data_IF_347011200988
#
_entry.id   IF_347011200988
#
_cell.length_a   1.000
_cell.length_b   1.000
_cell.length_c   1.000
_cell.angle_alpha   90.00
_cell.angle_beta   90.00
_cell.angle_gamma   90.00
#
_symmetry.space_group_name_H-M   'P 1'
#
loop_
_entity.id
_entity.type
_entity.pdbx_description
1 polymer ?
#
# COMPACT_ATOMS: atom_id res chain seq x y z
N UNK A 1 10.16 21.03 4.61
CA UNK A 1 9.24 19.88 6.31
C UNK A 1 10.18 21.07 7.27
N UNK A 2 9.34 21.96 8.20
CA UNK A 2 9.49 22.49 9.33
C UNK A 2 9.67 21.79 10.64
N UNK A 3 10.56 21.13 11.33
CA UNK A 3 10.94 20.71 12.29
C UNK A 3 10.63 21.96 13.70
N UNK A 4 9.68 21.38 14.34
CA UNK A 4 10.35 22.20 15.81
C UNK A 4 9.71 21.65 17.13
N UNK A 5 10.27 21.80 18.27
CA UNK A 5 10.12 21.15 19.44
C UNK A 5 9.10 21.89 20.13
N UNK A 6 7.91 20.97 20.98
CA UNK A 6 6.77 22.24 21.61
C UNK A 6 7.55 21.97 23.05
N UNK A 7 6.75 22.98 23.63
CA UNK A 7 7.40 23.20 25.31
C UNK A 7 6.89 22.17 26.57
N UNK A 8 6.06 20.94 25.81
CA UNK A 8 5.84 19.72 26.78
C UNK A 8 6.83 18.99 26.16
N UNK A 9 7.93 19.02 25.38
CA UNK A 9 9.03 18.34 25.56
C UNK A 9 8.85 17.41 23.68
N UNK A 10 7.36 17.21 23.32
CA UNK A 10 7.36 16.98 21.80
C UNK A 10 7.84 17.26 20.38
N UNK A 11 7.84 16.61 19.51
CA UNK A 11 8.32 17.11 18.31
C UNK A 11 7.36 17.84 17.17
N UNK A 12 7.44 18.65 16.69
CA UNK A 12 5.95 19.05 15.64
C UNK A 12 6.65 19.12 14.27
N UNK A 13 6.25 18.17 13.41
CA UNK A 13 6.73 18.44 12.20
C UNK A 13 5.78 18.61 10.79
N UNK A 14 5.83 19.88 10.66
CA UNK A 14 4.85 21.02 9.55
C UNK A 14 5.37 20.31 8.35
N UNK A 15 4.12 20.11 7.51
CA UNK A 15 3.86 19.57 6.04
C UNK A 15 4.14 20.52 5.49
N UNK A 16 4.83 20.13 4.08
CA UNK A 16 5.07 21.46 3.10
C UNK A 16 3.92 21.98 2.09
N UNK A 17 3.60 20.59 2.05
CA UNK A 17 2.34 20.54 0.80
C UNK A 17 1.19 20.47 1.37
N UNK A 18 -0.01 21.06 1.10
CA UNK A 18 -1.39 21.27 1.46
C UNK A 18 -2.56 20.48 0.46
N UNK A 19 -3.31 19.95 1.10
CA UNK A 19 -4.24 20.08 0.00
C UNK A 19 -5.13 20.91 -0.30
N UNK A 20 -5.19 21.12 -1.99
CA UNK A 20 -6.06 21.99 -2.04
C UNK A 20 -7.71 21.37 -2.64
N UNK A 21 -8.77 22.50 -2.00
CA UNK A 21 -9.93 22.06 -2.21
C UNK A 21 -10.77 21.45 -3.94
N UNK A 22 -9.64 21.47 -4.92
CA UNK A 22 -9.73 21.12 -6.39
C UNK A 22 -9.29 19.51 -6.76
N UNK A 23 -7.90 18.96 -5.58
CA UNK A 23 -7.33 17.82 -5.39
C UNK A 23 -8.57 16.35 -5.31
N UNK A 24 -8.41 15.52 -6.03
CA UNK A 24 -9.27 14.35 -6.33
C UNK A 24 -8.17 12.88 -6.26
N UNK A 25 -8.51 11.89 -6.12
CA UNK A 25 -7.54 11.19 -6.68
C UNK A 25 -6.75 10.69 -8.00
N UNK A 26 -8.09 10.61 -8.67
CA UNK A 26 -7.51 10.43 -10.20
C UNK A 26 -6.67 11.77 -10.83
N UNK A 27 -6.94 13.20 -10.13
CA UNK A 27 -6.39 14.41 -10.24
C UNK A 27 -4.81 14.09 -9.66
N UNK A 28 -4.61 13.22 -9.15
CA UNK A 28 -2.80 13.01 -8.46
C UNK A 28 -2.76 12.81 -9.63
N UNK A 29 -2.80 11.56 -10.01
CA UNK A 29 -2.44 10.77 -10.85
C UNK A 29 -1.86 11.41 -12.52
N UNK A 30 -3.11 11.96 -12.82
CA UNK A 30 -2.81 12.77 -14.23
C UNK A 30 -1.95 13.69 -13.94
N UNK A 31 -1.60 14.48 -12.75
CA UNK A 31 -0.25 15.54 -12.07
C UNK A 31 0.98 14.55 -12.30
N UNK A 32 1.22 13.66 -11.53
CA UNK A 32 2.27 12.15 -11.84
C UNK A 32 2.53 12.43 -13.47
N UNK A 33 1.84 11.84 -14.30
CA UNK A 33 1.74 12.05 -15.92
C UNK A 33 2.10 13.21 -16.81
N UNK A 34 1.92 14.18 -16.50
CA UNK A 34 2.26 15.98 -16.77
C UNK A 34 3.67 16.15 -16.40
N UNK A 35 4.17 15.90 -14.94
CA UNK A 35 5.02 15.68 -14.79
C UNK A 35 6.22 14.77 -15.09
N UNK A 36 5.71 13.62 -15.35
CA UNK A 36 6.81 13.00 -15.66
C UNK A 36 6.21 11.82 -16.46
N UNK A 37 5.87 12.09 -17.61
CA UNK A 37 5.57 11.39 -18.72
C UNK A 37 6.58 10.35 -19.33
N UNK A 38 5.59 9.45 -19.65
CA UNK A 38 6.17 7.82 -20.12
C UNK A 38 6.88 7.37 -18.83
N UNK A 39 6.95 7.67 -17.80
CA UNK A 39 7.43 7.02 -16.52
C UNK A 39 6.71 5.36 -16.45
N UNK A 40 7.24 4.59 -16.07
CA UNK A 40 6.82 3.46 -14.95
C UNK A 40 6.47 3.33 -13.92
N UNK A 41 5.08 3.41 -14.10
CA UNK A 41 4.26 3.12 -12.50
C UNK A 41 3.71 1.94 -12.42
N UNK A 42 3.54 0.93 -13.01
CA UNK A 42 3.14 -0.11 -12.86
C UNK A 42 3.94 -1.22 -13.75
N UNK A 43 4.39 -2.67 -13.10
CA UNK A 43 4.47 -3.71 -13.77
C UNK A 43 3.95 -5.04 -13.64
N UNK A 44 3.58 -5.11 -14.58
CA UNK A 44 2.61 -6.16 -14.86
C UNK A 44 2.70 -7.77 -14.85
N UNK A 45 2.83 -8.59 -13.93
CA UNK A 45 3.77 -10.11 -14.49
C UNK A 45 2.30 -10.83 -16.00
N UNK A 46 3.29 -10.93 -16.72
CA UNK A 46 3.31 -11.91 -17.99
C UNK A 46 2.56 -13.13 -17.36
N UNK A 47 1.68 -14.04 -17.93
CA UNK A 47 1.06 -15.52 -18.24
C UNK A 47 2.57 -16.10 -18.11
N UNK A 48 3.75 -16.22 -18.50
CA UNK A 48 5.18 -16.47 -18.42
C UNK A 48 5.90 -16.24 -17.80
N UNK A 49 5.49 -15.49 -16.65
CA UNK A 49 6.32 -15.17 -15.49
C UNK A 49 7.47 -14.07 -15.37
N UNK A 50 7.47 -13.01 -16.62
CA UNK A 50 8.18 -12.09 -16.81
C UNK A 50 7.42 -10.51 -16.20
N UNK A 51 8.12 -9.63 -16.31
CA UNK A 51 7.28 -8.26 -16.01
C UNK A 51 7.08 -7.47 -16.77
N UNK A 52 6.64 -6.93 -17.40
CA UNK A 52 6.05 -6.11 -17.81
C UNK A 52 6.01 -4.38 -17.29
N UNK A 53 5.87 -3.70 -18.06
CA UNK A 53 6.70 -2.43 -17.32
C UNK A 53 4.98 -1.88 -18.03
N UNK A 54 4.56 -1.02 -17.77
CA UNK A 54 3.32 0.23 -17.76
C UNK A 54 3.27 1.45 -17.54
N UNK A 55 3.44 2.54 -18.40
CA UNK A 55 3.37 3.36 -18.00
C UNK A 55 2.60 4.80 -17.32
N UNK A 56 2.88 5.39 -16.63
CA UNK A 56 1.48 6.28 -15.90
C UNK A 56 0.20 6.81 -17.09
N UNK A 57 1.11 7.23 -18.35
CA UNK A 57 0.50 7.25 -19.50
C UNK A 57 -0.71 6.40 -19.95
N UNK A 58 0.00 5.27 -19.83
CA UNK A 58 -0.90 3.82 -20.67
C UNK A 58 -1.74 3.25 -19.59
N UNK A 59 -1.35 3.74 -18.04
CA UNK A 59 -2.52 3.12 -17.17
C UNK A 59 -3.56 4.64 -17.23
N UNK A 60 -3.21 5.62 -17.44
CA UNK A 60 -4.50 6.12 -17.17
C UNK A 60 -5.33 6.56 -18.71
N UNK A 61 -4.77 6.06 -19.43
CA UNK A 61 -5.41 5.62 -21.02
C UNK A 61 -6.25 4.25 -21.16
N UNK A 62 -5.98 3.55 -20.19
CA UNK A 62 -6.92 2.18 -19.81
C UNK A 62 -7.75 2.81 -18.99
N UNK A 63 -7.97 3.66 -17.64
CA UNK A 63 -8.60 4.23 -16.74
C UNK A 63 -9.65 4.54 -17.61
N UNK A 64 -9.11 5.50 -18.77
CA UNK A 64 -10.17 6.41 -19.55
C UNK A 64 -10.82 5.66 -20.26
N UNK A 65 -10.59 4.59 -21.02
CA UNK A 65 -10.88 3.57 -21.61
C UNK A 65 -12.52 3.06 -20.61
N UNK A 66 -11.96 2.43 -19.68
CA UNK A 66 -12.92 2.00 -18.25
C UNK A 66 -14.05 3.04 -18.05
N UNK A 67 -13.45 4.11 -17.82
CA UNK A 67 -14.01 5.07 -17.44
C UNK A 67 -15.37 5.41 -18.41
N UNK A 68 -14.77 5.95 -19.56
CA UNK A 68 -16.19 5.70 -20.15
C UNK A 68 -17.05 4.58 -20.72
N UNK A 69 -16.74 3.64 -20.54
CA UNK A 69 -17.76 2.39 -20.38
C UNK A 69 -18.32 2.44 -19.57
N UNK A 70 -17.52 2.83 -18.28
CA UNK A 70 -18.74 2.80 -16.62
C UNK A 70 -19.91 3.83 -17.18
N UNK A 71 -19.41 5.37 -17.82
CA UNK A 71 -20.29 6.02 -18.10
C UNK A 71 -21.10 5.49 -19.43
N UNK A 72 -21.35 5.02 -19.89
CA UNK A 72 -21.78 4.65 -21.12
C UNK A 72 -23.01 3.67 -20.56
N UNK A 73 -22.37 2.72 -19.18
CA UNK A 73 -23.74 1.54 -18.42
C UNK A 73 -24.48 2.87 -17.79
N UNK A 74 -24.23 4.03 -17.29
CA UNK A 74 -25.43 5.07 -16.60
C UNK A 74 -24.79 5.00 -15.42
N UNK A 75 -23.41 4.70 -15.45
CA UNK A 75 -22.86 5.39 -13.62
C UNK A 75 -22.67 6.59 -13.74
N UNK A 76 -23.92 7.14 -12.47
CA UNK A 76 -23.70 8.98 -12.26
C UNK A 76 -22.52 9.20 -11.31
N UNK A 77 -22.43 10.60 -11.10
CA UNK A 77 -21.33 10.60 -9.98
C UNK A 77 -22.00 10.48 -8.57
N UNK A 78 -21.43 10.18 -7.78
CA UNK A 78 -22.17 10.46 -6.49
C UNK A 78 -22.67 8.70 -6.24
N UNK A 79 -22.93 7.44 -7.24
CA UNK A 79 -23.22 6.18 -7.18
C UNK A 79 -22.66 5.39 -7.26
N UNK A 80 -22.71 4.60 -6.31
CA UNK A 80 -21.62 3.32 -5.88
C UNK A 80 -21.41 2.37 -6.76
N UNK A 81 -20.19 1.91 -7.20
CA UNK A 81 -19.55 0.44 -7.75
C UNK A 81 -18.96 -0.16 -7.12
N UNK A 82 -18.91 -1.81 -7.39
CA UNK A 82 -18.51 -2.99 -6.04
C UNK A 82 -17.52 -3.42 -6.71
N UNK A 83 -16.66 -3.56 -6.13
CA UNK A 83 -15.47 -4.60 -6.97
C UNK A 83 -14.90 -5.67 -6.00
N UNK A 84 -15.35 -6.67 -6.25
CA UNK A 84 -14.93 -8.31 -5.90
C UNK A 84 -14.13 -8.93 -6.72
N UNK A 85 -12.72 -8.47 -6.20
CA UNK A 85 -11.34 -9.05 -6.92
C UNK A 85 -10.33 -9.02 -6.09
N UNK A 86 -9.36 -9.93 -6.36
CA UNK A 86 -8.03 -9.77 -5.96
C UNK A 86 -7.01 -8.87 -6.11
N UNK A 87 -6.33 -8.12 -5.00
CA UNK A 87 -5.55 -7.47 -5.26
C UNK A 87 -4.19 -7.55 -6.63
N UNK A 88 -4.76 -6.76 -7.91
CA UNK A 88 -4.57 -6.99 -9.14
C UNK A 88 -5.06 -5.58 -9.67
N UNK A 89 -4.05 -5.36 -11.02
CA UNK A 89 -4.07 -4.28 -12.23
C UNK A 89 -5.49 -4.13 -12.37
N UNK A 90 -5.91 -4.82 -12.34
CA UNK A 90 -7.70 -4.60 -12.89
C UNK A 90 -8.08 -4.01 -11.87
N UNK A 91 -7.73 -4.47 -10.39
CA UNK A 91 -8.65 -3.83 -9.35
C UNK A 91 -8.02 -2.88 -9.27
N UNK A 92 -6.89 -1.99 -9.55
CA UNK A 92 -6.57 -0.71 -9.48
C UNK A 92 -6.97 0.06 -10.99
N UNK A 93 -7.06 -0.87 -11.56
CA UNK A 93 -7.69 0.26 -12.87
C UNK A 93 -9.30 0.55 -12.73
N UNK A 94 -10.20 -0.45 -12.66
CA UNK A 94 -11.53 -0.20 -12.14
C UNK A 94 -11.99 1.04 -11.00
N UNK A 95 -10.66 0.63 -9.49
CA UNK A 95 -10.90 1.68 -9.09
C UNK A 95 -10.33 3.22 -9.36
N UNK A 96 -9.68 3.43 -10.08
CA UNK A 96 -9.05 4.63 -10.32
C UNK A 96 -10.56 4.88 -11.97
N UNK A 97 -10.72 4.22 -12.34
CA UNK A 97 -11.58 4.53 -13.72
C UNK A 97 -13.25 5.06 -12.81
N UNK A 98 -13.79 4.43 -12.36
CA UNK A 98 -15.20 4.70 -11.36
C UNK A 98 -14.66 6.05 -10.53
N UNK A 99 -13.60 5.96 -9.60
CA UNK A 99 -13.51 7.67 -9.07
C UNK A 99 -12.64 8.91 -10.30
N UNK A 100 -12.06 8.17 -11.59
CA UNK A 100 -12.66 9.43 -12.55
C UNK A 100 -13.83 9.49 -13.00
N UNK A 101 -14.82 8.87 -13.01
CA UNK A 101 -16.54 9.45 -13.55
C UNK A 101 -17.12 9.84 -12.11
N UNK A 102 -16.58 10.15 -10.97
CA UNK A 102 -16.92 11.08 -9.93
C UNK A 102 -17.69 9.61 -9.07
N UNK A 103 -17.53 8.65 -9.13
CA UNK A 103 -18.35 7.96 -8.25
C UNK A 103 -17.81 6.94 -7.22
N UNK A 104 -18.26 6.40 -6.21
CA UNK A 104 -17.99 6.11 -5.25
C UNK A 104 -17.48 4.72 -5.03
N UNK A 105 -16.70 3.92 -4.92
CA UNK A 105 -15.86 2.83 -4.84
C UNK A 105 -16.50 1.71 -3.40
N UNK A 106 -16.61 0.67 -3.96
CA UNK A 106 -17.48 -0.04 -2.65
C UNK A 106 -16.35 -1.48 -2.56
N UNK A 107 -15.23 -1.77 -2.20
CA UNK A 107 -14.65 -2.74 -2.39
C UNK A 107 -14.91 -3.88 -1.16
N UNK A 108 -14.90 -5.73 -2.01
CA UNK A 108 -15.93 -6.47 -1.52
C UNK A 108 -14.67 -7.43 -1.26
N UNK A 109 -14.52 -8.26 0.16
CA UNK A 109 -13.25 -9.25 0.35
C UNK A 109 -14.17 -10.32 -0.68
N UNK A 110 -13.23 -11.21 -1.00
CA UNK A 110 -12.91 -12.08 -1.90
C UNK A 110 -13.54 -13.31 -0.57
N UNK A 111 -13.50 -13.03 0.57
CA UNK A 111 -13.40 -14.33 1.64
C UNK A 111 -14.79 -14.02 2.39
N UNK A 112 -15.86 -12.71 1.74
CA UNK A 112 -16.47 -12.38 2.36
C UNK A 112 -18.18 -13.01 1.78
N UNK A 113 -18.86 -13.77 2.69
CA UNK A 113 -19.95 -14.73 2.56
C UNK A 113 -21.35 -14.04 1.85
N UNK A 114 -22.43 -15.22 1.29
CA UNK A 114 -23.41 -14.26 0.45
C UNK A 114 -23.91 -13.54 1.60
N UNK A 115 -24.35 -13.68 2.72
CA UNK A 115 -25.06 -12.83 3.99
C UNK A 115 -23.73 -11.42 3.70
N UNK A 116 -22.82 -11.49 3.33
CA UNK A 116 -22.06 -9.97 3.90
C UNK A 116 -21.97 -9.33 2.69
N UNK A 117 -22.07 -9.96 1.51
CA UNK A 117 -22.34 -9.20 -0.01
C UNK A 117 -23.70 -8.64 0.26
N UNK A 118 -24.56 -9.65 0.36
CA UNK A 118 -26.01 -8.98 0.15
C UNK A 118 -26.07 -7.67 1.20
N UNK A 119 -25.48 -8.09 2.47
CA UNK A 119 -25.62 -6.61 3.35
C UNK A 119 -25.25 -5.04 2.66
N UNK A 120 -24.08 -5.49 2.39
CA UNK A 120 -22.99 -4.54 1.25
C UNK A 120 -23.93 -3.77 -0.01
N UNK A 121 -24.37 -4.79 -0.59
CA UNK A 121 -24.92 -4.27 -1.45
C UNK A 121 -26.41 -3.40 -1.40
N UNK A 122 -26.95 -3.93 -0.32
CA UNK A 122 -28.12 -2.70 0.07
C UNK A 122 -27.57 -1.67 0.89
N UNK A 123 -27.05 -1.89 1.52
CA UNK A 123 -26.48 -0.91 2.93
C UNK A 123 -26.09 0.23 1.84
N UNK A 124 -25.07 0.49 1.04
CA UNK A 124 -24.16 0.76 0.08
C UNK A 124 -25.44 1.26 -1.49
N UNK A 125 -26.56 0.53 -1.15
CA UNK A 125 -26.81 0.90 -2.87
C UNK A 125 -26.60 0.45 -4.01
N UNK A 126 -25.50 -0.31 -4.27
CA UNK A 126 -24.44 -0.29 -5.27
C UNK A 126 -25.61 -0.77 -7.11
N UNK A 127 -25.14 0.29 -8.01
CA UNK A 127 -25.31 0.32 -8.92
C UNK A 127 -24.78 -0.81 -9.51
N UNK A 128 -23.44 -1.12 -10.20
CA UNK A 128 -22.88 -1.92 -10.55
C UNK A 128 -21.40 -2.67 -9.81
N UNK A 129 -21.67 -4.10 -10.47
CA UNK A 129 -20.40 -5.11 -9.68
C UNK A 129 -19.83 -5.51 -10.49
N UNK A 130 -18.33 -5.31 -10.03
CA UNK A 130 -17.44 -5.99 -11.09
C UNK A 130 -16.58 -6.96 -10.17
N UNK A 131 -16.49 -8.17 -10.89
CA UNK A 131 -16.40 -9.54 -10.09
C UNK A 131 -14.93 -9.66 -10.74
N UNK A 132 -13.82 -10.58 -10.15
CA UNK A 132 -12.98 -11.27 -11.04
C UNK A 132 -13.02 -12.32 -11.45
N UNK A 133 -14.36 -12.98 -10.58
CA UNK A 133 -14.21 -14.32 -11.76
C UNK A 133 -15.69 -15.10 -12.06
N UNK A 134 -16.54 -15.61 -12.88
CA UNK A 134 -17.92 -16.15 -13.24
C UNK A 134 -18.07 -16.71 -11.79
N UNK A 135 -17.41 -17.59 -10.89
CA UNK A 135 -17.48 -17.75 -9.66
C UNK A 135 -19.01 -16.71 -8.24
N UNK A 136 -17.34 -15.89 -8.78
CA UNK A 136 -17.92 -14.63 -7.46
C UNK A 136 -19.29 -13.97 -8.54
N UNK A 137 -19.27 -13.71 -9.70
CA UNK A 137 -20.28 -12.97 -10.12
C UNK A 137 -21.74 -14.34 -9.98
N UNK A 138 -21.79 -15.14 -9.88
CA UNK A 138 -22.97 -16.30 -9.58
C UNK A 138 -23.29 -16.33 -8.32
N UNK A 139 -22.32 -15.88 -7.41
CA UNK A 139 -22.44 -15.57 -5.92
C UNK A 139 -23.37 -14.36 -5.54
N UNK A 140 -22.87 -13.26 -6.27
CA UNK A 140 -22.97 -11.99 -6.74
C UNK A 140 -24.87 -11.99 -6.95
N UNK A 141 -25.32 -12.55 -8.22
CA UNK A 141 -26.35 -12.85 -8.77
C UNK A 141 -27.29 -13.46 -7.84
N UNK A 142 -26.83 -14.60 -6.55
CA UNK A 142 -27.97 -15.50 -5.93
C UNK A 142 -28.32 -14.04 -4.84
N UNK A 143 -27.57 -12.98 -4.49
CA UNK A 143 -27.75 -12.48 -3.55
C UNK A 143 -27.95 -10.99 -3.94
N UNK A 144 -28.00 -10.40 -5.02
CA UNK A 144 -28.09 -9.23 -5.80
C UNK A 144 -29.07 -8.49 -5.50
N UNK A 145 -29.47 -7.28 -5.28
CA UNK A 145 -30.57 -6.34 -5.19
C UNK A 145 -30.74 -5.60 -6.34
N UNK A 146 -32.57 -5.32 -6.40
CA UNK A 146 -32.61 -4.72 -7.43
C UNK A 146 -32.02 -3.28 -8.10
N UNK A 147 -31.33 -2.32 -7.09
CA UNK A 147 -30.26 -1.67 -7.68
C UNK A 147 -29.00 -1.90 -8.53
N UNK A 148 -28.61 -3.14 -8.26
CA UNK A 148 -27.82 -3.64 -9.22
C UNK A 148 -28.07 -3.32 -10.22
N UNK A 149 -27.99 -2.40 -11.05
CA UNK A 149 -28.34 -3.07 -12.42
C UNK A 149 -27.30 -3.56 -13.54
N UNK A 150 -25.63 -3.31 -13.25
CA UNK A 150 -25.17 -4.33 -13.98
C UNK A 150 -24.34 -5.29 -13.06
N UNK A 151 -23.73 -6.34 -13.69
CA UNK A 151 -22.96 -7.29 -13.06
C UNK A 151 -21.75 -7.38 -14.25
N UNK A 152 -21.17 -7.68 -14.03
CA UNK A 152 -19.36 -7.72 -15.06
C UNK A 152 -18.65 -8.72 -14.28
N UNK A 153 -17.70 -9.57 -15.13
CA UNK A 153 -16.66 -10.40 -14.76
C UNK A 153 -15.75 -10.15 -15.68
N UNK A 154 -14.52 -10.37 -14.94
CA UNK A 154 -13.38 -9.74 -15.61
C UNK A 154 -12.54 -11.26 -16.14
N UNK A 155 -13.32 -12.39 -15.84
CA UNK A 155 -12.84 -13.68 -16.86
C UNK A 155 -13.56 -13.79 -17.96
N UNK A 156 -14.87 -12.96 -18.04
CA UNK A 156 -15.71 -13.13 -18.80
C UNK A 156 -15.36 -11.88 -20.14
N UNK A 157 -14.65 -10.93 -19.70
CA UNK A 157 -13.57 -10.11 -20.69
C UNK A 157 -14.61 -8.50 -20.20
N UNK A 158 -14.77 -8.59 -18.62
CA UNK A 158 -15.31 -7.22 -18.73
C UNK A 158 -14.63 -5.62 -19.00
N UNK A 159 -13.43 -5.60 -19.06
CA UNK A 159 -12.49 -4.95 -19.68
C UNK A 159 -12.80 -4.29 -21.10
N UNK A 160 -12.90 -5.70 -21.94
CA UNK A 160 -13.83 -5.45 -22.96
C UNK A 160 -14.85 -4.72 -23.53
N UNK A 161 -15.57 -5.32 -22.93
CA UNK A 161 -17.18 -4.89 -22.91
C UNK A 161 -17.20 -3.81 -22.38
N UNK A 162 -16.71 -2.91 -21.18
CA UNK A 162 -16.54 -1.47 -20.92
C UNK A 162 -16.14 -0.66 -21.93
N UNK A 163 -14.44 -1.38 -22.48
CA UNK A 163 -13.72 -0.69 -23.38
C UNK A 163 -15.24 -0.40 -24.62
N UNK A 164 -14.99 -1.34 -25.06
CA UNK A 164 -16.51 -1.45 -26.01
C UNK A 164 -17.68 -0.61 -26.51
N UNK A 165 -18.19 -0.53 -24.93
CA UNK A 165 -19.37 0.38 -24.84
C UNK A 165 -19.34 1.80 -24.27
N UNK A 166 -17.76 2.38 -24.61
CA UNK A 166 -17.38 3.65 -24.25
C UNK A 166 -17.15 3.94 -24.97
N UNK A 167 -16.70 3.49 -26.72
CA UNK A 167 -16.76 4.32 -27.55
C UNK A 167 -17.30 5.30 -27.79
N UNK A 168 -18.20 5.68 -28.16
CA UNK A 168 -19.22 6.80 -28.42
C UNK A 168 -19.34 8.39 -27.22
N UNK A 169 -18.68 7.58 -25.93
CA UNK A 169 -18.90 8.81 -25.11
C UNK A 169 -17.16 9.43 -25.29
N UNK A 170 -17.56 10.50 -25.26
CA UNK A 170 -15.88 11.99 -25.62
C UNK A 170 -15.41 11.79 -24.40
N UNK A 171 -14.10 11.65 -24.78
CA UNK A 171 -13.13 11.84 -23.04
C UNK A 171 -13.09 12.71 -22.19
N UNK A 172 -13.82 13.83 -23.37
CA UNK A 172 -14.06 15.18 -22.56
C UNK A 172 -15.24 15.24 -21.16
N UNK A 173 -16.06 14.27 -21.03
CA UNK A 173 -17.58 13.82 -20.12
C UNK A 173 -15.94 12.95 -19.07
N UNK A 174 -15.10 12.31 -19.33
CA UNK A 174 -14.07 11.36 -18.18
C UNK A 174 -13.28 12.90 -17.70
N UNK A 175 -12.96 13.86 -18.24
CA UNK A 175 -12.20 15.21 -17.96
C UNK A 175 -13.36 16.05 -17.17
N UNK A 176 -14.14 16.18 -17.54
CA UNK A 176 -15.29 17.40 -16.72
C UNK A 176 -15.59 16.78 -15.35
N UNK A 177 -16.22 15.00 -15.60
CA UNK A 177 -16.32 14.34 -14.12
C UNK A 177 -15.49 14.66 -13.30
N UNK A 178 -13.95 14.11 -13.62
CA UNK A 178 -12.72 14.39 -12.78
C UNK A 178 -12.50 15.41 -12.09
N UNK A 179 -12.38 16.85 -13.13
CA UNK A 179 -12.55 18.00 -12.79
C UNK A 179 -13.76 18.66 -11.39
N UNK A 180 -14.69 17.79 -11.62
CA UNK A 180 -16.23 18.49 -10.79
C UNK A 180 -15.90 17.30 -9.35
N UNK A 181 -15.32 16.79 -9.07
CA UNK A 181 -14.91 15.98 -7.58
C UNK A 181 -13.58 16.78 -6.90
N UNK A 182 -14.38 17.03 -5.73
CA UNK A 182 -13.45 17.65 -5.10
C UNK A 182 -12.92 17.01 -3.83
N UNK A 183 -11.87 17.76 -2.90
CA UNK A 183 -11.14 17.40 -1.72
C UNK A 183 -12.40 16.60 -0.55
N UNK A 184 -13.59 17.18 -0.72
CA UNK A 184 -14.10 16.68 0.26
C UNK A 184 -15.05 15.47 -0.18
N UNK A 185 -15.67 15.39 -1.21
CA UNK A 185 -16.50 14.46 -1.72
C UNK A 185 -16.12 12.86 -1.65
N UNK A 186 -16.99 12.22 -1.42
CA UNK A 186 -16.90 10.73 -0.96
C UNK A 186 -16.12 9.83 -1.90
N UNK A 187 -14.87 9.13 -1.41
CA UNK A 187 -14.24 8.14 -2.57
C UNK A 187 -14.60 6.54 -2.48
N UNK A 188 -14.87 6.08 -1.36
CA UNK A 188 -15.18 4.69 -1.06
C UNK A 188 -15.84 4.96 0.36
N UNK A 189 -16.79 3.41 0.04
CA UNK A 189 -16.94 2.98 1.09
C UNK A 189 -16.55 1.59 1.67
N UNK A 190 -15.58 1.36 2.72
CA UNK A 190 -15.06 0.42 3.25
C UNK A 190 -15.80 -0.47 4.48
N UNK A 191 -16.32 -1.74 4.24
CA UNK A 191 -16.87 -2.66 5.44
C UNK A 191 -15.79 -2.81 6.41
N UNK A 192 -16.29 -2.87 7.38
CA UNK A 192 -15.28 -3.39 8.46
C UNK A 192 -16.43 -4.24 9.58
N UNK A 193 -15.95 -5.80 10.08
CA UNK A 193 -16.13 -6.28 10.88
C UNK A 193 -16.28 -5.59 12.17
N UNK A 194 -17.70 -4.90 12.30
CA UNK A 194 -17.88 -4.08 13.29
C UNK A 194 -18.04 -4.95 14.80
N UNK A 195 -17.69 -4.49 16.01
CA UNK A 195 -18.36 -5.44 17.30
C UNK A 195 -19.36 -6.04 17.27
N UNK A 196 -20.46 -5.42 16.81
CA UNK A 196 -21.84 -6.09 16.68
C UNK A 196 -22.07 -7.13 15.35
N UNK A 197 -20.70 -7.41 15.11
CA UNK A 197 -21.06 -8.62 13.94
C UNK A 197 -21.70 -8.53 12.49
N UNK A 198 -21.92 -7.18 12.31
CA UNK A 198 -22.64 -6.71 10.90
C UNK A 198 -21.84 -5.87 10.30
N UNK A 199 -21.33 -5.94 9.02
CA UNK A 199 -20.35 -4.69 8.98
C UNK A 199 -21.20 -3.49 8.72
N UNK A 200 -19.88 -2.47 9.07
CA UNK A 200 -20.37 -1.16 8.97
C UNK A 200 -19.11 -0.60 7.63
N UNK A 201 -19.95 0.50 7.10
CA UNK A 201 -19.56 1.44 5.90
C UNK A 201 -18.83 2.49 6.71
N UNK A 202 -17.81 2.40 6.42
CA UNK A 202 -16.59 3.81 6.62
C UNK A 202 -16.67 4.76 5.42
N UNK A 203 -16.88 5.25 5.40
CA UNK A 203 -16.96 6.47 4.69
C UNK A 203 -16.00 7.54 4.40
N UNK A 204 -14.99 7.44 3.10
CA UNK A 204 -13.69 8.03 3.13
C UNK A 204 -13.92 9.17 1.82
N UNK A 205 -13.29 10.41 2.30
CA UNK A 205 -13.40 10.87 0.99
C UNK A 205 -12.07 11.36 0.60
N UNK A 206 -11.93 11.99 -0.42
CA UNK A 206 -10.36 11.86 -1.46
C UNK A 206 -9.24 12.65 -0.70
N UNK A 207 -9.97 13.67 0.03
CA UNK A 207 -8.76 14.45 1.00
C UNK A 207 -8.47 13.35 2.54
N UNK A 208 -9.24 12.24 2.55
CA UNK A 208 -8.85 11.90 3.76
C UNK A 208 -7.71 10.51 3.23
N UNK A 209 -7.12 10.37 1.73
CA UNK A 209 -6.06 9.91 1.84
C UNK A 209 -5.15 11.02 1.44
N UNK A 210 -5.45 11.55 0.26
CA UNK A 210 -4.64 13.17 -0.18
C UNK A 210 -3.52 13.29 0.57
N UNK A 211 -4.61 14.32 2.07
CA UNK A 211 -3.54 15.04 3.19
C UNK A 211 -3.06 13.74 3.71
N UNK A 212 -2.73 12.55 4.05
CA UNK A 212 -1.65 11.99 4.52
C UNK A 212 -0.64 11.34 3.64
N UNK A 213 -1.31 11.53 2.39
CA UNK A 213 -0.47 11.00 1.27
C UNK A 213 0.54 12.26 0.88
N UNK A 214 -0.02 13.57 0.81
CA UNK A 214 0.96 14.77 0.92
C UNK A 214 1.85 14.62 2.26
N UNK A 215 1.57 14.11 3.33
CA UNK A 215 2.73 14.16 4.62
C UNK A 215 3.60 12.80 4.28
N UNK A 216 3.37 12.06 3.41
CA UNK A 216 3.98 11.14 3.55
C UNK A 216 4.63 11.42 2.18
N UNK A 217 4.83 12.09 0.86
CA UNK A 217 5.60 12.67 0.46
C UNK A 217 6.84 13.56 0.69
N UNK A 218 6.26 14.25 1.50
CA UNK A 218 7.28 15.10 2.49
C UNK A 218 8.46 14.23 3.18
N UNK A 219 7.57 13.21 4.14
CA UNK A 219 8.51 12.34 4.83
C UNK A 219 9.02 11.11 4.43
N UNK A 220 8.75 10.63 3.79
CA UNK A 220 9.30 9.32 3.16
C UNK A 220 9.63 9.27 1.36
N UNK A 221 10.05 10.76 1.13
CA UNK A 221 9.95 10.74 -0.62
C UNK A 221 10.78 9.60 -1.01
N UNK A 222 11.87 9.33 -0.24
CA UNK A 222 12.97 7.57 -0.87
C UNK A 222 11.80 6.72 -1.13
N UNK A 223 10.68 6.12 -0.50
CA UNK A 223 9.87 5.39 -0.67
C UNK A 223 8.86 5.88 -1.87
N UNK A 224 8.55 6.86 -1.94
CA UNK A 224 7.88 7.17 -2.20
C UNK A 224 7.77 7.97 -4.05
N UNK A 225 8.82 9.03 -3.95
CA UNK A 225 8.82 9.90 -5.14
C UNK A 225 10.33 9.74 -5.88
N UNK A 226 10.77 8.31 -5.89
CA UNK A 226 12.05 7.65 -5.92
C UNK A 226 11.80 6.71 -7.22
N UNK A 227 11.97 6.93 -8.53
CA UNK A 227 11.66 5.71 -9.17
C UNK A 227 12.37 4.61 -9.00
N UNK A 228 13.04 4.74 -8.73
CA UNK A 228 13.76 3.12 -8.32
C UNK A 228 13.22 2.57 -7.02
N UNK A 229 12.17 3.21 -6.26
CA UNK A 229 11.34 2.61 -5.46
C UNK A 229 10.29 1.44 -6.03
N UNK A 230 10.53 0.51 -5.53
CA UNK A 230 9.76 -0.57 -6.54
C UNK A 230 8.68 -1.87 -4.83
N UNK A 231 7.66 -1.75 -5.15
CA UNK A 231 6.25 -2.28 -3.99
C UNK A 231 5.74 -3.27 -4.79
N UNK A 232 5.62 -5.05 -4.46
CA UNK A 232 4.74 -5.63 -4.41
C UNK A 232 4.09 -5.53 -3.32
N UNK A 233 2.58 -5.08 -4.00
CA UNK A 233 1.60 -5.02 -3.03
C UNK A 233 0.51 -6.77 -3.07
N UNK A 234 0.41 -7.80 -2.09
CA UNK A 234 -0.19 -8.63 -2.14
C UNK A 234 -1.16 -8.45 -1.06
N UNK A 235 -1.32 -7.51 -0.07
CA UNK A 235 -2.16 -7.55 0.89
C UNK A 235 -2.87 -7.21 0.15
N UNK A 236 -4.62 -7.54 0.76
CA UNK A 236 -6.09 -7.05 0.30
C UNK A 236 -6.31 -5.38 0.08
N UNK A 237 -6.08 -4.88 -1.17
CA UNK A 237 -6.38 -3.58 -1.68
C UNK A 237 -7.85 -3.05 -1.42
N UNK A 238 -8.86 -4.30 -1.55
CA UNK A 238 -9.83 -3.94 -0.27
C UNK A 238 -9.90 -3.07 0.93
N UNK A 239 -8.63 -3.28 1.40
CA UNK A 239 -8.12 -2.58 2.88
C UNK A 239 -7.54 -1.62 2.59
N UNK A 240 -8.21 -0.41 3.30
CA UNK A 240 -7.69 0.96 3.38
C UNK A 240 -5.84 1.17 3.54
N UNK A 241 -4.90 0.17 3.95
CA UNK A 241 -3.42 0.75 4.55
C UNK A 241 -2.88 -0.02 2.76
N UNK A 242 -3.79 -1.23 2.38
CA UNK A 242 -2.85 -1.50 0.95
C UNK A 242 -3.19 -0.25 0.23
N UNK A 243 -4.69 0.46 -0.01
CA UNK A 243 -4.76 0.18 -1.17
C UNK A 243 -4.57 2.27 -0.77
N UNK A 244 -3.85 2.89 0.37
CA UNK A 244 -3.48 4.09 0.58
C UNK A 244 -1.87 3.37 -0.04
N UNK A 245 -1.15 2.88 0.24
CA UNK A 245 0.36 2.49 0.22
C UNK A 245 0.09 2.38 -1.75
N UNK A 246 -0.74 2.44 -2.47
CA UNK A 246 -1.01 1.80 -3.73
C UNK A 246 -1.29 3.09 -4.22
N UNK A 247 -2.21 3.62 -3.68
CA UNK A 247 -2.19 5.63 -4.10
C UNK A 247 -0.98 5.84 -4.08
N UNK A 248 -0.19 6.03 -3.01
CA UNK A 248 1.11 6.75 -2.95
C UNK A 248 1.92 6.15 -3.66
N UNK A 249 2.22 5.27 -4.13
CA UNK A 249 3.16 4.57 -5.21
C UNK A 249 2.52 5.13 -6.61
N UNK A 250 1.41 5.17 -7.28
CA UNK A 250 0.38 5.49 -8.52
C UNK A 250 0.52 7.28 -8.80
N UNK A 251 0.55 7.82 -7.31
CA UNK A 251 1.13 9.36 -7.67
C UNK A 251 1.88 9.80 -7.67
N UNK A 252 2.63 8.81 -7.01
CA UNK A 252 4.40 9.24 -6.47
C UNK A 252 5.11 8.86 -7.93
N UNK A 253 6.17 8.56 -7.70
CA UNK A 253 7.39 7.97 -8.59
C UNK A 253 7.33 6.45 -8.49
N UNK A 254 6.66 5.99 -7.72
CA UNK A 254 7.45 4.77 -7.09
C UNK A 254 6.60 3.70 -8.46
N UNK A 255 7.54 2.11 -8.13
CA UNK A 255 6.31 1.28 -9.44
C UNK A 255 6.08 -0.05 -8.34
N UNK A 256 4.99 0.00 -8.80
CA UNK A 256 3.68 -1.05 -8.60
C UNK A 256 3.59 -2.35 -8.88
N UNK A 257 3.76 -3.20 -8.71
CA UNK A 257 3.18 -4.67 -9.07
C UNK A 257 2.54 -4.90 -8.09
N UNK A 258 1.61 -5.85 -8.86
CA UNK A 258 0.63 -6.95 -7.85
C UNK A 258 0.71 -8.57 -8.34
N UNK A 259 0.78 -9.04 -6.80
CA UNK A 259 0.48 -10.99 -6.77
C UNK A 259 -0.79 -10.84 -6.43
N UNK A 260 -2.01 -11.49 -6.95
CA UNK A 260 -3.32 -12.32 -6.85
C UNK A 260 -3.07 -12.75 -5.72
N UNK A 261 -2.26 -13.79 -5.89
CA UNK A 261 -2.43 -15.14 -5.47
C UNK A 261 -0.94 -15.71 -4.61
N UNK A 262 -0.99 -15.84 -3.56
CA UNK A 262 0.04 -15.37 -2.19
C UNK A 262 1.18 -16.97 -2.31
N UNK A 263 0.48 -17.77 -3.35
CA UNK A 263 0.82 -18.78 -3.38
C UNK A 263 2.01 -18.73 -4.69
N UNK A 264 2.40 -17.88 -5.44
CA UNK A 264 3.10 -17.54 -5.74
C UNK A 264 4.48 -16.23 -5.69
N UNK A 265 3.75 -15.90 -4.37
CA UNK A 265 4.48 -14.67 -3.85
C UNK A 265 5.92 -14.56 -3.38
N UNK A 266 6.58 -15.85 -3.57
CA UNK A 266 8.31 -16.36 -2.98
C UNK A 266 8.84 -15.96 -4.38
N UNK A 267 7.84 -16.73 -5.56
CA UNK A 267 8.26 -16.46 -6.89
C UNK A 267 8.65 -14.75 -7.36
N UNK A 268 6.81 -14.29 -7.36
CA UNK A 268 6.79 -12.89 -7.70
C UNK A 268 7.72 -11.96 -6.87
N UNK A 269 8.30 -12.27 -5.52
CA UNK A 269 9.18 -11.21 -4.76
C UNK A 269 10.67 -11.61 -5.12
N UNK A 270 10.90 -12.90 -5.90
CA UNK A 270 12.49 -13.20 -6.56
C UNK A 270 12.49 -12.66 -7.97
N UNK A 271 11.57 -12.44 -8.31
CA UNK A 271 11.67 -12.03 -9.78
C UNK A 271 11.50 -10.38 -10.05
N UNK A 272 10.51 -9.83 -9.15
CA UNK A 272 10.16 -8.28 -9.08
C UNK A 272 10.90 -7.89 -8.38
N UNK A 273 12.05 -8.55 -7.57
CA UNK A 273 12.84 -7.55 -6.82
C UNK A 273 12.56 -6.30 -6.16
N UNK A 274 11.66 -6.12 -5.30
CA UNK A 274 10.94 -5.01 -4.71
C UNK A 274 12.20 -4.61 -3.80
N UNK A 275 12.16 -3.13 -3.59
CA UNK A 275 12.92 -2.53 -2.31
C UNK A 275 12.18 -2.20 -1.29
N UNK A 276 11.12 -2.42 -1.60
CA UNK A 276 10.55 -2.18 -0.49
C UNK A 276 8.88 -3.41 -0.02
N UNK A 277 8.33 -3.45 0.75
CA UNK A 277 6.88 -4.14 1.02
C UNK A 277 6.22 -3.77 2.44
N UNK A 278 5.34 -3.88 2.02
CA UNK A 278 3.88 -3.59 2.85
C UNK A 278 3.70 -4.81 3.38
N UNK A 279 3.82 -5.37 4.77
CA UNK A 279 3.67 -6.66 4.89
C UNK A 279 2.60 -6.34 6.55
N UNK A 280 1.56 -7.23 7.03
CA UNK A 280 1.36 -7.12 8.17
C UNK A 280 2.14 -8.44 9.13
N UNK A 281 2.30 -8.16 10.35
CA UNK A 281 3.23 -8.89 11.23
C UNK A 281 3.14 -10.37 10.83
N UNK A 282 2.14 -10.66 10.65
CA UNK A 282 2.11 -12.75 10.21
C UNK A 282 2.67 -13.24 9.54
N UNK A 283 3.05 -12.00 8.19
CA UNK A 283 3.59 -12.36 7.35
C UNK A 283 5.51 -12.51 7.74
N UNK A 284 5.72 -11.75 8.21
CA UNK A 284 7.16 -11.83 9.09
C UNK A 284 7.31 -12.98 9.93
N UNK A 285 6.49 -13.25 10.91
CA UNK A 285 6.37 -14.72 11.61
C UNK A 285 7.11 -15.85 11.00
N UNK A 286 5.63 -16.00 9.49
CA UNK A 286 5.78 -17.11 8.79
C UNK A 286 7.52 -17.25 7.80
N UNK A 287 7.88 -15.85 7.86
CA UNK A 287 9.00 -16.38 6.92
C UNK A 287 9.95 -16.84 7.96
N UNK A 288 9.97 -15.76 9.05
CA UNK A 288 10.99 -16.29 9.99
C UNK A 288 10.59 -17.90 10.49
N UNK A 289 9.74 -18.21 10.84
CA UNK A 289 9.41 -19.45 10.95
C UNK A 289 9.52 -20.79 9.84
N UNK A 290 9.43 -20.26 8.98
CA UNK A 290 10.03 -21.15 7.47
C UNK A 290 11.15 -21.20 7.49
N UNK A 291 12.22 -20.03 7.62
CA UNK A 291 13.37 -19.82 7.91
C UNK A 291 14.07 -20.91 9.06
N UNK A 292 13.60 -20.55 9.90
CA UNK A 292 13.71 -21.42 11.46
C UNK A 292 13.45 -22.75 11.28
N UNK A 293 12.53 -23.41 10.45
CA UNK A 293 12.17 -25.06 9.68
C UNK A 293 13.02 -25.49 9.23
N UNK A 294 13.32 -24.73 8.08
CA UNK A 294 14.15 -25.58 7.13
C UNK A 294 15.44 -25.43 7.72
N UNK A 295 16.09 -24.55 8.62
CA UNK A 295 17.20 -25.00 9.62
C UNK A 295 17.31 -26.43 10.15
N UNK A 296 15.86 -26.53 10.61
CA UNK A 296 15.80 -28.18 11.23
C UNK A 296 16.54 -28.19 12.46
N UNK A 297 16.48 -28.85 13.24
CA UNK A 297 17.27 -29.58 14.39
C UNK A 297 18.84 -29.72 14.27
N UNK A 298 19.37 -29.97 15.30
CA UNK A 298 20.78 -30.15 15.43
C UNK A 298 22.20 -29.01 14.91
N UNK A 299 22.83 -28.98 14.07
CA UNK A 299 23.87 -28.22 14.42
C UNK A 299 23.47 -26.84 13.56
N UNK A 300 22.46 -27.09 12.20
CA UNK A 300 22.03 -25.97 11.54
C UNK A 300 20.98 -25.11 12.12
N UNK A 301 20.08 -25.56 12.99
CA UNK A 301 19.03 -24.86 13.78
C UNK A 301 19.43 -23.92 14.63
N UNK A 302 20.81 -24.95 15.69
CA UNK A 302 21.66 -24.19 16.97
C UNK A 302 22.21 -22.37 15.82
N UNK A 303 22.83 -22.82 14.74
CA UNK A 303 23.41 -21.95 13.90
C UNK A 303 22.30 -21.07 13.63
N UNK A 304 21.32 -21.37 13.01
CA UNK A 304 20.10 -20.49 13.48
C UNK A 304 19.74 -19.46 13.87
N UNK A 305 19.45 -20.17 15.21
CA UNK A 305 19.29 -19.65 16.57
C UNK A 305 20.68 -18.20 17.38
N UNK A 306 22.05 -18.80 16.69
CA UNK A 306 22.65 -18.39 17.08
C UNK A 306 22.71 -16.84 16.23
N UNK A 307 22.44 -17.40 15.00
CA UNK A 307 22.71 -15.91 14.17
C UNK A 307 21.48 -14.66 14.25
N UNK A 308 20.05 -15.09 14.45
CA UNK A 308 18.96 -14.75 15.07
C UNK A 308 19.24 -13.88 16.19
N UNK A 309 19.93 -14.74 17.48
CA UNK A 309 20.81 -13.90 18.93
C UNK A 309 21.54 -12.84 18.20
N UNK A 310 22.34 -12.76 17.50
CA UNK A 310 23.48 -11.77 16.65
C UNK A 310 22.66 -10.74 16.08
N UNK A 311 21.42 -10.92 15.22
CA UNK A 311 20.90 -9.94 14.84
C UNK A 311 19.94 -9.29 15.56
N UNK A 312 19.01 -9.51 16.57
CA UNK A 312 18.46 -9.22 17.60
C UNK A 312 19.47 -7.98 18.58
N UNK A 313 20.71 -8.61 18.63
CA UNK A 313 21.76 -8.03 19.82
C UNK A 313 22.13 -6.75 18.69
N UNK A 314 22.65 -6.71 17.55
CA UNK A 314 22.86 -5.64 16.79
C UNK A 314 21.94 -4.67 16.70
N UNK A 315 20.83 -4.71 16.29
CA UNK A 315 19.55 -4.29 16.54
C UNK A 315 19.39 -2.84 17.53
N UNK A 316 19.28 -4.18 18.85
CA UNK A 316 18.81 -3.49 20.03
C UNK A 316 20.18 -2.34 20.97
N UNK A 317 21.44 -3.02 20.62
CA UNK A 317 22.88 -1.82 20.46
C UNK A 317 22.62 -0.49 19.08
N UNK A 318 21.62 -0.52 17.93
CA UNK A 318 21.94 0.31 17.82
C UNK A 318 20.41 1.08 18.07
N UNK A 319 19.88 0.60 18.68
CA UNK A 319 18.61 1.05 18.97
C UNK A 319 18.87 2.65 20.00
N UNK A 320 19.60 2.97 20.20
CA UNK A 320 19.94 3.91 21.14
C UNK A 320 20.47 4.65 20.73
N UNK A 321 21.09 4.99 19.87
CA UNK A 321 22.12 5.91 18.55
C UNK A 321 20.68 6.36 18.25
N UNK A 322 20.53 7.98 18.45
CA UNK A 322 19.84 8.80 18.12
C UNK A 322 20.85 8.88 16.18
N UNK A 323 20.14 8.71 15.19
CA UNK A 323 20.52 8.07 14.17
C UNK A 323 19.90 9.53 14.24
N UNK A 324 20.16 10.73 13.63
CA UNK A 324 19.96 11.88 13.31
C UNK A 324 19.19 11.81 12.09
N UNK A 325 17.96 12.03 11.91
CA UNK A 325 16.89 12.07 10.38
C UNK A 325 18.04 11.90 9.40
N UNK A 326 17.99 11.20 8.35
CA UNK A 326 19.12 10.99 7.34
C UNK A 326 19.28 12.46 6.47
N UNK A 327 19.96 13.16 6.46
CA UNK A 327 20.06 14.55 6.09
C UNK A 327 18.85 15.22 4.88
N UNK A 328 18.67 13.67 4.16
CA UNK A 328 17.66 13.78 2.92
C UNK A 328 15.92 14.16 3.66
N UNK A 329 16.13 13.57 4.84
CA UNK A 329 15.17 14.10 5.35
C UNK A 329 14.64 15.47 6.24
N UNK A 330 15.88 16.15 6.33
CA UNK A 330 16.20 17.60 6.93
C UNK A 330 16.57 18.26 5.62
N UNK A 331 15.48 18.58 5.01
CA UNK A 331 15.79 19.87 3.86
C UNK A 331 15.81 21.56 4.75
N UNK A 332 16.27 22.17 5.54
CA UNK A 332 16.37 23.22 5.35
C UNK A 332 17.52 23.58 7.15
N UNK A 333 18.32 24.44 7.02
CA UNK A 333 19.00 25.23 8.79
C UNK A 333 17.75 24.66 9.44
N UNK A 334 18.03 24.20 10.86
CA UNK A 334 16.82 24.07 11.89
C UNK A 334 16.73 25.26 12.23
N UNK A 335 15.34 25.94 13.04
CA UNK A 335 15.43 27.30 13.07
C UNK A 335 16.16 27.43 14.72
N UNK A 336 16.79 28.38 14.66
CA UNK A 336 17.73 28.95 16.02
C UNK A 336 17.02 28.22 16.70
N UNK A 337 17.32 27.08 17.31
CA UNK A 337 16.39 27.03 18.77
C UNK A 337 17.66 26.69 19.80
N UNK A 338 16.46 27.47 20.91
CA UNK A 338 16.84 26.77 22.52
C UNK A 338 18.07 25.24 22.62
N UNK A 339 19.28 25.32 22.91
CA UNK A 339 19.45 24.42 22.91
C UNK A 339 19.00 22.74 23.37
N UNK A 340 19.13 22.08 22.96
CA UNK A 340 18.63 20.47 22.97
C UNK A 340 18.79 20.05 24.57
N UNK A 341 18.37 19.98 25.23
CA UNK A 341 18.87 19.39 26.62
C UNK A 341 19.66 17.94 25.96
N UNK A 342 20.82 17.99 26.34
CA UNK A 342 21.80 17.07 26.12
C UNK A 342 21.54 16.04 25.46
N UNK A 343 20.85 15.34 24.78
CA UNK A 343 21.21 14.07 24.00
C UNK A 343 21.81 12.62 24.16
N UNK A 344 23.22 13.76 24.99
CA UNK A 344 24.41 12.90 24.89
C UNK A 344 24.52 12.05 26.50
N UNK A 345 23.32 12.32 27.08
CA UNK A 345 22.94 11.84 28.30
C UNK A 345 22.50 10.23 28.70
N UNK A 346 22.55 9.85 27.99
CA UNK A 346 23.03 8.11 27.37
C UNK A 346 23.50 7.71 26.60
N UNK A 347 24.77 7.99 26.34
CA UNK A 347 25.95 7.42 25.55
C UNK A 347 25.70 5.49 25.22
N UNK A 348 24.55 5.27 24.40
CA UNK A 348 24.48 3.69 23.85
C UNK A 348 26.26 3.48 23.54
N UNK A 349 26.83 2.69 23.79
CA UNK A 349 28.06 2.73 23.05
C UNK A 349 27.71 1.75 22.24
N UNK A 350 27.86 2.22 21.15
CA UNK A 350 27.33 1.88 19.61
C UNK A 350 27.65 0.72 19.81
N UNK A 351 27.81 -1.25 18.83
CA UNK A 351 28.07 -2.18 18.69
C UNK A 351 29.62 -2.51 18.97
N UNK A 352 29.81 -3.24 20.20
CA UNK A 352 30.81 -3.77 20.03
C UNK A 352 31.80 -4.51 18.78
N UNK A 353 32.99 -3.99 19.42
CA UNK A 353 33.77 -4.40 17.87
C UNK A 353 33.86 -5.86 17.68
N UNK A 354 33.47 -7.26 18.87
CA UNK A 354 33.17 -8.34 18.51
C UNK A 354 31.59 -8.70 18.11
N UNK A 355 30.51 -7.70 18.42
CA UNK A 355 29.24 -8.26 17.91
C UNK A 355 29.06 -7.54 16.81
N UNK A 356 30.14 -6.63 16.22
CA UNK A 356 30.04 -6.00 14.82
C UNK A 356 30.63 -7.56 13.91
N UNK A 357 31.58 -8.30 14.29
CA UNK A 357 32.57 -9.44 13.76
C UNK A 357 31.64 -10.48 13.72
N UNK A 358 30.68 -10.76 14.93
CA UNK A 358 29.93 -11.92 15.11
C UNK A 358 28.47 -11.28 14.42
N UNK A 359 28.40 -10.46 14.04
CA UNK A 359 27.17 -10.08 13.10
C UNK A 359 27.42 -10.33 11.48
N UNK A 360 28.43 -9.82 10.84
CA UNK A 360 29.00 -10.41 9.88
C UNK A 360 29.38 -12.11 9.49
N UNK A 361 29.87 -12.44 10.91
CA UNK A 361 29.43 -14.26 10.52
C UNK A 361 28.39 -14.28 10.26
N UNK A 362 27.12 -13.99 11.23
CA UNK A 362 26.05 -14.35 11.12
C UNK A 362 25.23 -13.75 9.97
N UNK A 363 25.39 -13.11 9.45
CA UNK A 363 24.94 -12.25 7.95
C UNK A 363 25.65 -13.55 7.10
N UNK A 364 26.33 -13.62 7.13
CA UNK A 364 27.48 -14.69 5.41
C UNK A 364 27.31 -16.16 5.77
N UNK A 365 26.98 -16.36 6.77
CA UNK A 365 26.40 -17.94 6.95
C UNK A 365 24.72 -18.79 7.01
N UNK A 366 24.00 -17.32 7.78
CA UNK A 366 22.57 -17.42 7.39
C UNK A 366 21.58 -16.68 6.92
N UNK A 367 21.83 -14.98 7.74
CA UNK A 367 20.69 -13.97 7.87
C UNK A 367 20.52 -13.18 6.32
N UNK A 368 21.97 -13.43 5.39
CA UNK A 368 21.53 -13.18 3.95
C UNK A 368 21.02 -14.29 2.99
N UNK A 369 20.50 -15.44 3.68
CA UNK A 369 19.87 -16.32 3.03
C UNK A 369 18.41 -16.19 3.30
N UNK A 370 17.90 -15.62 4.78
CA UNK A 370 16.96 -15.11 5.03
C UNK A 370 16.49 -13.77 4.61
N UNK A 371 17.32 -12.91 4.19
CA UNK A 371 16.81 -11.19 3.16
C UNK A 371 16.41 -12.45 1.54
N UNK A 372 17.18 -12.95 1.54
CA UNK A 372 17.25 -13.33 0.10
C UNK A 372 15.95 -13.66 -0.38
N UNK A 373 15.18 -14.34 0.56
CA UNK A 373 13.61 -14.93 0.62
C UNK A 373 12.93 -13.38 0.32
N UNK A 374 13.25 -12.36 0.96
CA UNK A 374 12.01 -11.40 0.92
C UNK A 374 12.67 -10.56 -0.16
N UNK A 375 13.53 -10.81 -1.33
CA UNK A 375 14.04 -10.26 -1.88
C UNK A 375 15.52 -9.43 -2.37
N UNK A 376 16.11 -9.64 -3.12
CA UNK A 376 17.53 -8.91 -3.10
C UNK A 376 17.89 -7.61 -2.84
N UNK A 377 16.80 -6.68 -3.34
CA UNK A 377 17.15 -5.44 -3.36
C UNK A 377 16.53 -4.48 -2.02
N UNK A 378 15.89 -5.35 -1.27
CA UNK A 378 14.89 -5.14 -0.05
C UNK A 378 15.51 -4.27 1.28
N UNK A 379 15.21 -2.96 1.29
CA UNK A 379 15.86 -2.33 2.19
C UNK A 379 14.95 -2.05 3.27
N UNK A 380 13.50 -1.54 2.93
CA UNK A 380 12.47 -1.20 3.96
C UNK A 380 11.44 -2.15 4.16
N UNK A 381 10.80 -2.31 4.65
CA UNK A 381 9.49 -3.17 5.11
C UNK A 381 8.33 -1.92 5.84
N UNK A 382 7.57 -1.73 5.39
CA UNK A 382 6.50 -0.93 6.08
C UNK A 382 5.55 -2.35 6.70
N UNK A 383 4.96 -2.28 8.66
CA UNK A 383 4.62 -3.03 8.96
C UNK A 383 3.28 -2.67 9.77
N UNK A 384 2.36 -2.42 9.22
CA UNK A 384 1.07 -2.34 9.97
C UNK A 384 -0.22 -3.24 10.07
N UNK A 385 -1.40 -2.88 10.92
CA UNK A 385 -2.42 -3.55 10.68
C UNK A 385 -2.43 -4.60 12.17
N UNK A 386 -1.87 -4.88 12.75
CA UNK A 386 -1.64 -4.98 14.18
C UNK A 386 -0.41 -5.13 14.46
N UNK A 387 -0.14 -5.10 15.76
CA UNK A 387 1.18 -4.84 16.68
C UNK A 387 2.51 -6.04 16.48
N UNK A 388 3.33 -5.58 16.25
CA UNK A 388 4.49 -6.49 15.59
C UNK A 388 5.74 -6.32 17.07
N UNK A 389 5.79 -7.92 17.40
CA UNK A 389 6.62 -8.14 18.29
C UNK A 389 7.69 -7.82 18.52
N UNK A 390 8.06 -7.15 19.32
CA UNK A 390 9.90 -6.45 19.80
C UNK A 390 11.14 -6.99 19.07
N UNK A 391 10.81 -8.38 19.71
CA UNK A 391 11.99 -9.52 19.05
C UNK A 391 12.05 -9.97 17.67
N UNK A 392 11.01 -9.98 17.02
CA UNK A 392 10.58 -10.06 15.42
C UNK A 392 11.37 -8.84 14.58
N UNK A 393 10.71 -7.74 15.34
CA UNK A 393 11.19 -6.20 14.64
C UNK A 393 13.03 -6.01 14.72
N UNK A 394 13.40 -6.55 15.96
CA UNK A 394 14.87 -6.48 16.11
C UNK A 394 15.48 -7.54 15.34
N UNK A 395 14.75 -8.33 15.01
CA UNK A 395 15.53 -9.93 14.03
C UNK A 395 15.80 -9.26 12.60
N UNK A 396 14.58 -8.36 12.35
CA UNK A 396 14.66 -7.74 10.91
C UNK A 396 15.48 -6.76 10.53
N UNK A 397 15.25 -5.79 11.72
CA UNK A 397 16.15 -4.21 12.34
C UNK A 397 17.94 -4.59 11.76
N UNK A 398 17.89 -5.79 12.58
CA UNK A 398 19.28 -6.67 12.18
C UNK A 398 19.91 -7.56 11.31
N UNK A 399 19.22 -7.26 10.01
CA UNK A 399 19.63 -8.06 8.69
C UNK A 399 19.38 -6.91 8.41
N UNK A 400 19.94 -5.30 8.52
CA UNK A 400 20.08 -4.38 8.22
C UNK A 400 18.79 -3.53 7.11
N UNK A 401 17.61 -4.47 7.41
CA UNK A 401 16.90 -3.52 6.53
C UNK A 401 15.73 -2.43 7.53
N UNK A 402 15.39 -1.27 7.26
CA UNK A 402 14.73 -0.58 7.66
C UNK A 402 12.99 -0.73 7.95
N UNK A 403 12.94 -1.47 9.24
CA UNK A 403 11.30 -1.46 9.18
C UNK A 403 10.24 -0.19 10.32
N UNK A 404 9.83 0.26 9.75
CA UNK A 404 8.73 0.96 10.32
C UNK A 404 7.37 0.46 10.16
N UNK A 405 6.93 0.57 11.58
CA UNK A 405 5.44 0.52 12.07
C UNK A 405 4.72 1.38 12.11
N UNK A 406 3.63 1.32 11.24
CA UNK A 406 2.23 1.84 10.94
C UNK A 406 1.09 1.59 12.02
N UNK A 407 0.86 2.56 12.63
CA UNK A 407 -0.41 2.45 13.54
C UNK A 407 -1.35 3.23 12.71
N UNK A 408 -2.84 2.60 12.56
CA UNK A 408 -3.97 3.17 12.03
C UNK A 408 -5.43 2.68 12.02
N UNK A 409 -6.58 2.83 11.47
CA UNK A 409 -7.80 2.35 11.51
C UNK A 409 -8.52 2.06 10.19
N UNK A 410 -8.98 1.83 9.78
CA UNK A 410 -10.19 2.26 8.16
C UNK A 410 -10.62 3.58 8.66
N UNK A 411 -11.33 3.72 9.46
CA UNK A 411 -11.41 5.33 10.27
C UNK A 411 -10.78 5.98 10.42
N UNK A 412 -9.49 6.22 10.13
CA UNK A 412 -8.00 7.29 10.01
C UNK A 412 -7.94 7.02 8.32
N UNK A 413 -7.96 6.23 7.46
CA UNK A 413 -7.44 6.35 6.19
C UNK A 413 -5.99 5.72 6.23
N UNK A 414 -5.85 4.96 7.26
CA UNK A 414 -4.43 4.18 6.98
C UNK A 414 -3.49 5.07 7.99
N UNK A 415 -2.33 4.72 8.18
CA UNK A 415 -1.02 5.27 9.30
C UNK A 415 -1.72 6.60 9.93
N UNK A 416 -2.30 6.48 10.96
CA UNK A 416 -2.30 7.85 12.05
C UNK A 416 -0.94 7.91 12.39
N UNK A 417 0.54 6.91 12.81
CA UNK A 417 1.40 7.50 13.00
C UNK A 417 2.22 6.11 12.36
N UNK A 418 3.48 6.41 12.10
CA UNK A 418 4.40 5.44 11.94
C UNK A 418 5.95 6.06 12.56
N UNK A 419 6.49 4.95 13.02
CA UNK A 419 7.92 4.55 13.64
C UNK A 419 8.47 4.82 12.41
N UNK A 420 9.50 5.62 12.67
CA UNK A 420 10.84 5.86 11.80
C UNK A 420 12.17 5.25 12.26
#
# INVERSE_FOLDING_TARGET
>A
MTVRRLADGSWEATATRQASPEMNLPSMLRLRAQEHPGQVAIERRSPVGTWRPVTIDQFLSDVDSIARGLIALGLEAGEHLAILAPTSYEWALIDVAALSCGAITVPIYETDSAVQIEHILKDADIRIVITATTQQAELVQSVKTDSVRHLLSLDKGAQRELAQAGLDVPIEEVRLRTESVKLGDEATIIYTSGTTGVPKGVVLTHGNFISPMLQAYDFLPLLINDPRSRSLLFLPVAHVLARFVMYCLLSGQGVVAFSPDTRNLVDDIATFKPSMLLVVPRVLEKVYNAASAKAGGGFKGRMFSWAAKQARALSQSRAYVDTPLPESLVAGPLPDTTPVPDASAIPSPGPSALLKIRGRVADALVLSKVKAILGPNLHTIISGGAPLALDLANFYRGLGLTLLQGYGLSETTGPISVEI
#
